data_IF_357074100928
#
_entry.id   IF_357074100928
#
_cell.length_a   1.000
_cell.length_b   1.000
_cell.length_c   1.000
_cell.angle_alpha   90.00
_cell.angle_beta   90.00
_cell.angle_gamma   90.00
#
_symmetry.space_group_name_H-M   'P 1'
#
loop_
_entity.id
_entity.type
_entity.pdbx_description
1 polymer ?
#
# COMPACT_ATOMS: atom_id res chain seq x y z
N UNK A 1 -0.75 -21.86 13.74
CA UNK A 1 0.75 -20.73 13.62
C UNK A 1 0.15 -19.93 14.62
N UNK A 2 1.33 -20.13 15.45
CA UNK A 2 1.98 -18.78 16.80
C UNK A 2 2.74 -17.98 15.89
N UNK A 3 1.69 -16.77 15.75
CA UNK A 3 2.26 -15.65 15.44
C UNK A 3 3.15 -15.09 16.33
N UNK A 4 5.20 -15.00 16.51
CA UNK A 4 4.95 -15.18 17.74
C UNK A 4 4.85 -13.48 18.60
N UNK A 5 4.00 -13.33 19.60
CA UNK A 5 3.98 -11.90 20.29
C UNK A 5 4.55 -10.77 20.26
N UNK A 6 6.27 -11.27 19.80
CA UNK A 6 7.37 -10.07 19.85
C UNK A 6 6.79 -9.40 18.58
N UNK A 7 6.39 -10.50 17.48
CA UNK A 7 6.16 -9.45 16.06
C UNK A 7 5.16 -8.47 15.81
N UNK A 8 4.06 -8.88 16.43
CA UNK A 8 2.70 -8.56 16.42
C UNK A 8 3.21 -6.86 17.43
N UNK A 9 4.01 -6.79 18.32
CA UNK A 9 3.78 -6.08 19.42
C UNK A 9 4.76 -4.51 18.64
N UNK A 10 5.91 -5.23 17.82
CA UNK A 10 6.88 -4.37 17.14
C UNK A 10 6.15 -3.74 16.15
N UNK A 11 5.48 -4.73 15.22
CA UNK A 11 4.77 -3.89 14.47
C UNK A 11 3.29 -2.86 14.80
N UNK A 12 2.90 -3.25 15.87
CA UNK A 12 2.19 -2.15 16.32
C UNK A 12 2.58 -1.11 16.84
N UNK A 13 3.70 -1.28 17.54
CA UNK A 13 4.80 0.26 17.91
C UNK A 13 5.36 0.49 16.96
N UNK A 14 5.62 -0.17 15.90
CA UNK A 14 5.72 0.83 14.10
C UNK A 14 4.87 1.76 13.66
N UNK A 15 3.77 0.72 13.71
CA UNK A 15 2.10 1.84 13.23
C UNK A 15 1.90 3.08 13.95
N UNK A 16 2.15 2.83 15.80
CA UNK A 16 1.87 4.11 15.93
C UNK A 16 3.12 5.21 15.92
N UNK A 17 4.32 4.71 15.72
CA UNK A 17 5.60 5.91 15.94
C UNK A 17 5.19 6.38 14.36
N UNK A 18 4.94 5.83 13.06
CA UNK A 18 4.70 6.28 11.95
C UNK A 18 3.43 6.93 12.38
N UNK A 19 2.19 6.55 12.83
CA UNK A 19 1.08 7.81 12.91
C UNK A 19 1.61 8.49 14.04
N UNK A 20 2.40 8.78 14.62
CA UNK A 20 2.85 9.79 15.37
C UNK A 20 3.74 10.78 14.41
N UNK A 21 4.09 10.39 13.94
CA UNK A 21 5.37 11.30 13.25
C UNK A 21 4.59 11.53 11.59
N UNK A 22 3.38 11.15 11.15
CA UNK A 22 2.49 11.48 10.35
C UNK A 22 1.74 12.28 10.86
N UNK A 23 1.75 12.51 11.86
CA UNK A 23 0.79 13.97 12.48
C UNK A 23 1.65 14.76 12.84
N UNK A 24 2.90 15.33 13.58
CA UNK A 24 3.64 15.90 13.63
C UNK A 24 4.46 16.49 12.41
N UNK A 25 4.73 15.89 11.45
CA UNK A 25 5.45 16.37 9.79
C UNK A 25 4.32 17.00 8.82
N UNK A 26 2.80 16.41 9.36
CA UNK A 26 1.55 17.26 8.60
C UNK A 26 0.88 18.52 9.50
N UNK A 27 1.53 18.90 10.63
CA UNK A 27 1.47 20.11 11.53
C UNK A 27 2.50 21.40 10.95
N UNK A 28 3.65 20.42 10.39
CA UNK A 28 4.90 21.72 10.52
C UNK A 28 5.26 21.81 8.98
N UNK A 29 4.98 20.39 8.32
CA UNK A 29 4.80 20.76 6.51
C UNK A 29 4.33 20.20 5.54
N UNK A 30 3.01 21.18 5.84
CA UNK A 30 1.87 20.71 4.93
C UNK A 30 1.80 20.07 3.54
N UNK A 31 3.10 19.90 3.15
CA UNK A 31 3.14 19.81 1.84
C UNK A 31 2.83 18.47 1.30
N UNK A 32 1.87 18.49 0.30
CA UNK A 32 1.41 17.35 -0.14
C UNK A 32 1.81 16.24 -0.86
N UNK A 33 3.44 16.99 -1.23
CA UNK A 33 4.25 15.80 -1.66
C UNK A 33 5.15 15.36 -1.15
N UNK A 34 4.97 15.55 -0.08
CA UNK A 34 6.12 14.88 1.09
C UNK A 34 5.75 13.43 1.27
N UNK A 35 4.41 13.11 1.69
CA UNK A 35 3.54 12.16 2.41
C UNK A 35 3.74 11.16 0.86
N UNK A 36 3.18 11.36 -0.40
CA UNK A 36 3.59 10.64 -1.39
C UNK A 36 4.80 10.03 -1.77
N UNK A 37 5.72 10.89 -1.40
CA UNK A 37 7.67 10.23 -1.71
C UNK A 37 7.90 9.64 -0.63
N UNK A 38 7.53 9.89 1.08
CA UNK A 38 7.92 9.05 1.76
C UNK A 38 7.01 7.59 1.36
N UNK A 39 5.68 7.16 1.05
CA UNK A 39 5.04 6.04 0.60
C UNK A 39 6.06 5.42 -0.30
N UNK A 40 6.63 5.89 -1.59
CA UNK A 40 7.32 5.58 -2.53
C UNK A 40 8.70 4.84 -1.81
N UNK A 41 9.26 5.96 -0.99
CA UNK A 41 10.29 5.16 -0.47
C UNK A 41 10.32 4.34 0.47
N UNK A 42 9.10 3.70 1.38
CA UNK A 42 9.07 2.93 2.19
C UNK A 42 8.26 1.73 1.17
N UNK A 43 8.00 1.52 -0.18
CA UNK A 43 7.52 0.43 -0.70
C UNK A 43 8.96 0.08 -1.04
N UNK A 44 10.01 0.74 -2.11
CA UNK A 44 11.14 0.99 -2.39
C UNK A 44 12.02 0.11 -1.09
N UNK A 45 12.41 0.67 -0.03
CA UNK A 45 12.92 0.26 1.21
C UNK A 45 12.86 -1.30 1.71
N UNK A 46 11.27 -1.14 1.91
CA UNK A 46 10.78 -2.21 2.48
C UNK A 46 10.80 -3.90 1.48
N UNK A 47 10.92 -3.58 0.37
CA UNK A 47 10.71 -3.69 -1.28
C UNK A 47 12.39 -4.35 -1.98
N UNK A 48 13.05 -3.22 -1.72
CA UNK A 48 14.82 -3.26 -2.37
C UNK A 48 15.17 -4.64 -2.60
N UNK A 49 15.20 -5.27 -1.15
CA UNK A 49 16.31 -6.35 -1.36
C UNK A 49 15.90 -7.90 -1.94
N UNK A 50 14.06 -7.45 -2.36
CA UNK A 50 13.42 -8.57 -3.35
C UNK A 50 13.44 -7.92 -4.76
N UNK A 51 13.47 -6.51 -4.71
CA UNK A 51 14.38 -6.35 -6.29
C UNK A 51 15.50 -6.40 -6.77
N UNK A 52 16.27 -6.63 -5.43
CA UNK A 52 17.87 -6.43 -6.44
C UNK A 52 18.45 -8.11 -6.15
N UNK A 53 17.82 -9.17 -5.38
CA UNK A 53 18.05 -9.96 -5.83
C UNK A 53 16.92 -11.00 -5.77
N UNK A 54 16.15 -10.66 -6.40
CA UNK A 54 14.92 -11.66 -6.41
C UNK A 54 13.68 -12.33 -5.85
N UNK A 55 13.62 -13.49 -6.41
CA UNK A 55 12.90 -14.49 -5.45
C UNK A 55 14.05 -15.49 -4.67
N UNK A 56 15.18 -15.15 -4.79
CA UNK A 56 16.07 -15.96 -3.79
C UNK A 56 16.29 -15.14 -1.99
N UNK A 57 15.37 -13.82 -2.26
CA UNK A 57 15.56 -13.54 -0.57
C UNK A 57 13.97 -13.58 -0.15
N UNK A 58 12.87 -13.91 -1.23
CA UNK A 58 11.36 -14.12 -0.96
C UNK A 58 10.97 -12.49 -0.29
N UNK A 59 9.66 -12.15 -0.99
CA UNK A 59 9.43 -11.03 0.29
C UNK A 59 9.27 -11.63 1.50
N UNK A 60 10.12 -11.61 1.96
CA UNK A 60 10.10 -11.83 3.74
C UNK A 60 8.97 -11.37 4.54
N UNK A 61 8.09 -12.60 4.97
CA UNK A 61 6.89 -12.45 5.89
C UNK A 61 6.70 -10.98 6.67
N UNK A 62 7.82 -10.71 7.31
CA UNK A 62 8.58 -9.69 8.19
C UNK A 62 8.25 -8.15 7.64
N UNK A 63 8.97 -7.96 6.41
CA UNK A 63 9.41 -6.97 5.40
C UNK A 63 7.69 -6.40 5.22
N UNK A 64 6.89 -7.55 4.50
CA UNK A 64 5.52 -7.24 3.82
C UNK A 64 5.09 -6.46 5.25
N UNK A 65 4.64 -7.29 6.19
CA UNK A 65 4.35 -6.86 7.58
C UNK A 65 4.61 -5.48 8.31
N UNK A 66 6.07 -5.16 8.16
CA UNK A 66 6.51 -3.89 8.65
C UNK A 66 5.99 -3.43 7.64
N UNK A 67 5.96 -3.39 6.44
CA UNK A 67 5.40 -2.17 4.67
C UNK A 67 3.76 -2.13 5.20
N UNK A 68 3.05 -3.23 5.62
CA UNK A 68 2.13 -2.93 6.06
C UNK A 68 1.35 -1.86 6.99
N UNK A 69 2.63 -2.19 8.52
CA UNK A 69 2.30 -1.25 9.90
C UNK A 69 2.38 -0.08 9.01
N UNK A 70 3.63 0.40 8.28
CA UNK A 70 4.35 1.93 8.37
C UNK A 70 2.66 2.50 7.38
N UNK A 71 2.98 1.74 6.32
CA UNK A 71 1.49 2.54 5.15
C UNK A 71 -0.07 2.50 6.23
N UNK A 72 -0.41 1.47 7.11
CA UNK A 72 -1.57 1.62 8.20
C UNK A 72 -1.27 2.95 9.01
N UNK A 73 0.15 3.27 9.95
CA UNK A 73 0.50 3.95 10.41
C UNK A 73 0.39 5.54 9.85
N UNK A 74 0.42 5.57 8.39
CA UNK A 74 0.60 6.94 7.59
C UNK A 74 -1.39 7.36 7.36
N UNK A 75 -1.74 5.73 6.82
CA UNK A 75 -2.99 6.73 6.98
C UNK A 75 -4.32 6.57 8.24
N UNK A 76 -3.72 5.92 9.60
CA UNK A 76 -4.01 6.58 10.49
C UNK A 76 -4.10 7.60 11.07
N UNK A 77 -2.70 8.14 11.24
CA UNK A 77 -1.93 9.18 11.20
C UNK A 77 -2.92 10.53 10.49
N UNK A 78 -3.02 10.44 9.45
CA UNK A 78 -4.04 11.33 8.97
C UNK A 78 -5.46 11.23 8.83
N UNK A 79 -6.46 10.19 9.13
CA UNK A 79 -7.29 9.69 9.76
C UNK A 79 -7.71 10.77 11.58
N UNK A 80 -6.13 10.70 12.15
CA UNK A 80 -6.32 11.19 13.29
C UNK A 80 -6.30 12.96 13.41
N UNK A 81 -5.85 13.24 12.21
CA UNK A 81 -5.38 14.60 12.18
C UNK A 81 -6.58 15.01 12.28
N UNK A 82 -7.39 14.10 11.02
CA UNK A 82 -8.74 15.23 10.22
C UNK A 82 -9.81 14.88 11.38
N UNK A 83 -9.45 14.72 12.71
CA UNK A 83 -10.62 14.53 13.65
C UNK A 83 -11.00 15.88 14.22
N UNK A 84 -12.62 16.81 14.37
CA UNK A 84 -12.60 17.82 14.86
C UNK A 84 -12.40 17.88 15.86
N UNK A 85 -11.12 18.82 16.45
CA UNK A 85 -11.23 19.46 17.69
C UNK A 85 -11.88 20.27 17.34
N UNK A 86 -12.74 20.57 18.58
CA UNK A 86 -13.94 22.02 18.51
C UNK A 86 -14.83 22.04 17.30
N UNK A 87 -15.20 21.38 16.66
CA UNK A 87 -16.54 21.98 15.38
C UNK A 87 -15.95 22.37 14.47
N UNK A 88 -14.70 22.64 14.31
CA UNK A 88 -14.20 23.75 13.63
C UNK A 88 -13.56 22.88 12.09
N UNK A 89 -14.51 22.89 11.49
CA UNK A 89 -13.78 22.17 10.23
C UNK A 89 -12.73 23.30 9.28
N UNK A 90 -11.44 22.75 9.00
CA UNK A 90 -9.89 23.71 8.72
C UNK A 90 -10.40 22.62 7.34
N UNK A 91 -10.54 23.36 5.92
CA UNK A 91 -10.72 22.54 4.72
C UNK A 91 -9.05 21.65 4.58
N UNK A 92 -7.97 21.85 4.90
CA UNK A 92 -6.43 21.27 4.93
C UNK A 92 -6.88 19.67 5.96
N UNK A 93 -7.41 19.96 7.02
CA UNK A 93 -7.48 18.85 7.83
C UNK A 93 -8.43 17.61 7.70
N UNK A 94 -9.85 18.74 7.09
CA UNK A 94 -11.14 17.38 6.45
C UNK A 94 -10.49 16.79 4.90
N UNK A 95 -9.42 17.37 4.75
CA UNK A 95 -8.58 16.75 3.31
C UNK A 95 -7.81 15.38 4.01
N UNK A 96 -6.73 15.60 4.62
CA UNK A 96 -6.19 14.77 4.83
C UNK A 96 -7.03 13.58 5.94
N UNK A 97 -8.26 13.72 6.64
CA UNK A 97 -8.85 12.52 6.73
C UNK A 97 -9.12 12.08 5.87
N UNK A 98 -9.83 12.21 4.64
CA UNK A 98 -10.34 11.83 3.94
C UNK A 98 -9.11 11.05 2.70
N UNK A 99 -8.25 11.21 2.65
CA UNK A 99 -6.29 10.91 2.44
C UNK A 99 -6.64 9.56 2.80
N UNK A 100 -6.39 9.82 4.17
CA UNK A 100 -6.25 8.82 5.69
C UNK A 100 -7.25 7.37 5.01
N UNK A 101 -8.97 7.68 5.29
CA UNK A 101 -9.64 6.58 5.18
C UNK A 101 -9.52 6.28 3.61
N UNK A 102 -9.36 6.91 3.08
CA UNK A 102 -9.34 6.32 1.68
C UNK A 102 -8.14 5.52 1.40
N UNK A 103 -6.77 6.04 1.64
CA UNK A 103 -5.73 4.80 1.60
C UNK A 103 -6.12 3.27 2.57
N UNK A 104 -7.41 3.61 4.13
CA UNK A 104 -7.60 2.13 4.41
C UNK A 104 -8.59 1.55 3.53
N UNK A 105 -9.49 2.28 2.45
CA UNK A 105 -10.67 1.56 2.10
C UNK A 105 -9.80 0.66 0.91
N UNK A 106 -9.02 1.78 0.50
CA UNK A 106 -8.16 1.03 -1.14
C UNK A 106 -7.32 0.01 -0.68
N UNK A 107 -6.49 -0.34 0.49
CA UNK A 107 -5.86 -1.00 0.82
C UNK A 107 -6.72 -2.42 1.21
N UNK A 108 -8.47 -2.51 1.88
CA UNK A 108 -9.48 -3.43 2.10
C UNK A 108 -9.73 -4.04 0.73
N UNK A 109 -10.07 -2.95 -0.08
CA UNK A 109 -10.43 -3.15 -1.52
C UNK A 109 -8.95 -4.15 -2.30
N UNK A 110 -8.30 -3.87 -2.19
CA UNK A 110 -7.24 -4.46 -2.96
C UNK A 110 -6.60 -5.87 -2.04
N UNK A 111 -6.95 -5.73 -0.98
CA UNK A 111 -6.75 -7.27 0.09
C UNK A 111 -8.24 -8.30 -0.15
N UNK A 112 -9.32 -7.24 -0.20
CA UNK A 112 -10.41 -8.47 -0.63
C UNK A 112 -10.45 -8.81 -2.16
N UNK A 113 -9.50 -8.20 -3.22
CA UNK A 113 -9.75 -8.81 -4.76
C UNK A 113 -8.84 -10.01 -4.21
N UNK A 114 -7.20 -9.82 -3.67
CA UNK A 114 -6.96 -10.60 -3.48
C UNK A 114 -7.06 -12.05 -2.76
N UNK A 115 -7.81 -11.64 -1.96
CA UNK A 115 -8.72 -13.16 -1.01
C UNK A 115 -9.64 -13.68 -2.14
N UNK A 116 -10.32 -12.90 -3.09
CA UNK A 116 -11.40 -13.62 -4.50
C UNK A 116 -10.24 -14.13 -4.90
N UNK A 117 -9.28 -14.34 -5.59
CA UNK A 117 -8.63 -14.45 -6.50
C UNK A 117 -7.85 -15.55 -6.11
N UNK A 118 -7.48 -15.46 -4.57
CA UNK A 118 -6.83 -17.13 -3.62
C UNK A 118 -7.77 -18.17 -3.50
N UNK A 119 -9.33 -17.69 -3.50
CA UNK A 119 -10.39 -18.47 -3.32
C UNK A 119 -10.58 -19.05 -4.50
N UNK A 120 -10.16 -18.85 -5.60
CA UNK A 120 -10.65 -19.04 -7.20
C UNK A 120 -9.15 -19.73 -7.45
N UNK A 121 -8.32 -19.48 -7.18
CA UNK A 121 -6.46 -19.81 -7.16
C UNK A 121 -5.76 -20.54 -5.83
N UNK A 122 -5.98 -21.58 -5.65
CA UNK A 122 -5.19 -21.85 -4.37
C UNK A 122 -3.96 -21.38 -3.98
N UNK A 123 -3.19 -21.62 -5.45
CA UNK A 123 -2.11 -21.57 -5.15
C UNK A 123 -1.28 -19.91 -5.37
N UNK A 124 -2.61 -19.00 -5.69
CA UNK A 124 -2.25 -17.43 -5.82
C UNK A 124 -1.39 -17.44 -4.23
N UNK A 125 -1.45 -17.32 -2.63
CA UNK A 125 -0.57 -17.01 -2.27
C UNK A 125 0.74 -16.94 -2.12
N UNK A 126 1.43 -18.17 -2.80
CA UNK A 126 3.04 -18.72 -3.22
C UNK A 126 3.66 -17.57 -3.89
N UNK A 127 2.69 -16.82 -4.89
CA UNK A 127 3.31 -16.32 -5.97
C UNK A 127 2.94 -14.50 -5.43
N UNK A 128 1.63 -14.63 -4.72
CA UNK A 128 1.69 -13.00 -4.76
C UNK A 128 1.09 -12.82 -3.24
N UNK A 129 1.92 -11.85 -2.37
CA UNK A 129 1.31 -11.33 -0.82
C UNK A 129 0.82 -10.67 -0.42
N UNK A 130 -0.60 -11.32 0.30
CA UNK A 130 -1.65 -10.15 0.39
C UNK A 130 -1.51 -9.19 1.77
N UNK A 131 -0.27 -9.08 1.68
CA UNK A 131 0.04 -7.86 2.65
C UNK A 131 0.62 -6.95 2.20
N UNK A 132 1.34 -7.55 0.78
CA UNK A 132 1.75 -6.36 0.13
C UNK A 132 0.92 -6.12 -1.19
N UNK A 133 0.16 -6.80 -1.48
CA UNK A 133 -0.93 -6.08 -2.11
C UNK A 133 -1.54 -5.04 -1.49
N UNK A 134 -2.07 -5.61 0.11
CA UNK A 134 -2.64 -4.42 0.97
C UNK A 134 -1.89 -3.09 1.17
N UNK A 135 -1.04 -3.25 1.21
CA UNK A 135 -0.32 -2.16 1.50
C UNK A 135 0.63 -1.12 0.23
N UNK A 136 0.42 -1.22 -0.59
CA UNK A 136 0.35 -1.11 -2.47
C UNK A 136 -0.95 -0.42 -2.46
N UNK A 137 -1.81 -1.13 -2.78
CA UNK A 137 -3.05 -0.57 -2.73
C UNK A 137 -3.50 0.50 -1.79
N UNK A 138 -3.27 0.21 -0.26
CA UNK A 138 -3.63 1.42 0.65
C UNK A 138 -2.37 2.77 0.37
N UNK A 139 -0.94 2.37 -0.60
CA UNK A 139 -0.67 3.94 -0.55
C UNK A 139 -1.34 3.92 -1.96
N UNK A 140 -1.84 3.67 -2.99
CA UNK A 140 -2.06 4.80 -3.89
C UNK A 140 -3.64 4.92 -3.61
N UNK A 141 -4.22 4.51 -2.25
CA UNK A 141 -5.47 5.58 -1.93
C UNK A 141 -5.30 6.87 -1.17
N UNK A 142 -3.78 7.14 -1.40
CA UNK A 142 -3.63 8.82 -1.09
C UNK A 142 -3.93 9.23 -1.98
N UNK A 143 -3.98 9.16 -3.45
CA UNK A 143 -4.87 10.16 -4.20
C UNK A 143 -6.31 10.13 -4.52
N UNK A 144 -6.93 9.39 -3.79
CA UNK A 144 -8.14 9.13 -3.44
C UNK A 144 -8.56 8.07 -4.91
N UNK A 145 -9.55 8.65 -5.67
CA UNK A 145 -10.39 7.92 -6.67
C UNK A 145 -9.82 7.64 -7.43
N UNK A 146 -8.93 8.06 -7.63
CA UNK A 146 -7.74 8.61 -9.28
C UNK A 146 -6.76 6.87 -8.95
N UNK A 147 -6.28 6.86 -7.65
CA UNK A 147 -5.22 5.90 -7.07
C UNK A 147 -5.70 4.87 -7.10
N UNK A 148 -7.23 5.12 -6.34
CA UNK A 148 -8.34 3.67 -5.77
C UNK A 148 -8.71 2.86 -7.45
N UNK A 149 -8.91 3.58 -8.47
CA UNK A 149 -9.40 2.80 -9.72
C UNK A 149 -8.08 2.64 -10.33
N UNK A 150 -6.70 3.14 -10.21
CA UNK A 150 -5.75 2.72 -10.84
C UNK A 150 -5.11 1.23 -10.45
N UNK A 151 -5.54 1.77 -9.30
CA UNK A 151 -4.60 0.09 -8.52
C UNK A 151 -5.58 -1.10 -8.92
N UNK A 152 -7.13 -0.89 -8.31
CA UNK A 152 -8.13 -1.77 -8.49
C UNK A 152 -7.75 -2.25 -10.20
N UNK A 153 -7.71 -1.57 -10.90
CA UNK A 153 -7.49 -1.75 -12.68
C UNK A 153 -6.61 -2.80 -12.64
N UNK A 154 -5.47 -2.27 -11.98
CA UNK A 154 -4.17 -2.75 -12.09
C UNK A 154 -4.13 -4.01 -11.32
N UNK A 155 -4.31 -4.19 -10.50
CA UNK A 155 -5.23 -5.67 -9.71
C UNK A 155 -5.76 -6.94 -10.36
N UNK A 156 -7.23 -6.19 -10.86
CA UNK A 156 -8.12 -7.00 -11.75
C UNK A 156 -6.81 -7.39 -12.99
N UNK A 157 -6.30 -6.79 -13.57
CA UNK A 157 -5.48 -6.67 -14.95
C UNK A 157 -4.20 -7.80 -14.27
N UNK A 158 -3.21 -7.83 -13.57
CA UNK A 158 -2.56 -8.77 -13.11
C UNK A 158 -3.58 -10.33 -12.79
N UNK A 159 -4.34 -10.14 -11.72
CA UNK A 159 -4.90 -11.12 -11.79
C UNK A 159 -5.64 -11.89 -12.95
N UNK A 160 -6.35 -11.70 -13.74
CA UNK A 160 -6.91 -12.01 -14.95
C UNK A 160 -5.58 -12.04 -15.70
N UNK A 161 -4.46 -11.67 -16.14
CA UNK A 161 -3.39 -12.24 -16.88
C UNK A 161 -2.74 -13.39 -16.41
N UNK A 162 -2.39 -13.43 -14.72
CA UNK A 162 -1.91 -14.57 -14.18
C UNK A 162 -2.99 -15.55 -14.71
N UNK A 163 -4.53 -15.58 -14.18
CA UNK A 163 -5.64 -17.02 -15.02
C UNK A 163 -5.00 -17.39 -16.16
N UNK A 164 -5.08 -16.36 -16.81
CA UNK A 164 -5.23 -16.68 -19.01
C UNK A 164 -3.68 -17.38 -19.10
N UNK A 165 -2.09 -16.73 -18.65
CA UNK A 165 -0.77 -17.37 -18.55
C UNK A 165 -1.16 -18.79 -18.22
N UNK A 166 -1.58 -18.55 -17.22
CA UNK A 166 -1.63 -20.31 -16.34
C UNK A 166 -2.27 -21.19 -16.82
N UNK A 167 -2.93 -20.64 -17.38
CA UNK A 167 -4.27 -21.85 -18.49
C UNK A 167 -3.52 -22.44 -19.39
N UNK A 168 -2.74 -21.11 -20.63
CA UNK A 168 -2.32 -21.27 -21.77
C UNK A 168 -0.68 -21.84 -21.08
N UNK A 169 -0.17 -21.44 -20.74
CA UNK A 169 1.31 -21.91 -20.39
C UNK A 169 1.85 -22.51 -18.88
N UNK A 170 1.87 -23.65 -18.30
CA UNK A 170 1.97 -24.65 -17.26
C UNK A 170 2.91 -23.94 -16.59
N UNK A 171 3.96 -23.64 -17.68
CA UNK A 171 5.72 -23.22 -17.34
C UNK A 171 5.78 -21.79 -17.19
N UNK A 172 5.28 -20.91 -17.82
CA UNK A 172 5.39 -19.18 -17.68
C UNK A 172 5.21 -18.88 -15.91
N UNK A 173 6.45 -18.33 -15.90
CA UNK A 173 6.48 -18.26 -14.39
C UNK A 173 6.76 -16.40 -13.86
N UNK A 174 5.48 -16.12 -13.89
CA UNK A 174 5.37 -14.69 -13.53
C UNK A 174 5.27 -14.13 -12.54
N UNK A 175 6.32 -13.21 -12.16
CA UNK A 175 6.02 -13.14 -10.11
C UNK A 175 5.64 -11.93 -10.28
N UNK A 176 4.41 -11.82 -9.16
CA UNK A 176 3.29 -11.65 -9.03
C UNK A 176 3.83 -10.17 -8.38
N UNK A 177 4.60 -10.15 -7.25
CA UNK A 177 5.01 -9.23 -6.52
C UNK A 177 6.02 -8.71 -6.57
N UNK A 178 6.48 -8.39 -7.78
CA UNK A 178 7.67 -8.13 -8.46
C UNK A 178 6.51 -6.95 -9.36
N UNK A 179 5.78 -7.58 -10.59
CA UNK A 179 4.81 -6.65 -11.11
C UNK A 179 4.46 -6.01 -10.42
N UNK A 180 3.67 -6.04 -9.03
CA UNK A 180 2.62 -5.25 -8.07
C UNK A 180 3.54 -4.68 -7.74
N UNK A 181 4.70 -4.10 -7.30
CA UNK A 181 5.85 -3.46 -6.58
C UNK A 181 5.93 -2.57 -7.63
N UNK A 182 6.13 -2.56 -8.72
CA UNK A 182 6.71 -1.74 -9.95
C UNK A 182 5.46 -0.91 -10.45
N UNK A 183 4.44 -1.99 -10.84
CA UNK A 183 3.14 -1.12 -11.14
C UNK A 183 2.68 0.47 -10.34
N UNK A 184 2.63 -0.66 -8.83
CA UNK A 184 1.94 0.76 -8.42
C UNK A 184 3.25 1.73 -7.71
N UNK A 185 5.09 1.55 -8.15
CA UNK A 185 5.39 2.75 -7.79
C UNK A 185 5.25 3.76 -9.00
N UNK A 186 5.10 2.89 -10.71
CA UNK A 186 4.98 3.66 -11.89
C UNK A 186 2.99 4.68 -11.58
N UNK A 187 2.74 4.04 -11.12
CA UNK A 187 1.24 4.62 -10.92
C UNK A 187 1.08 6.13 -9.88
N UNK A 188 1.88 5.54 -8.51
CA UNK A 188 2.30 6.73 -7.49
C UNK A 188 3.04 7.89 -8.14
N UNK A 189 4.22 7.30 -8.83
CA UNK A 189 4.95 8.42 -9.52
C UNK A 189 4.19 9.25 -10.83
N UNK A 190 3.43 8.84 -11.44
CA UNK A 190 2.47 9.28 -12.17
C UNK A 190 1.16 10.22 -11.49
N UNK A 191 0.63 9.79 -10.71
CA UNK A 191 -0.38 10.80 -9.84
C UNK A 191 0.52 11.62 -9.08
N UNK A 192 1.83 11.16 -8.59
CA UNK A 192 2.64 12.42 -8.09
C UNK A 192 2.67 13.45 -9.33
N UNK A 193 3.19 12.79 -10.64
CA UNK A 193 3.03 14.15 -11.53
C UNK A 193 1.97 14.78 -11.72
N UNK A 194 0.83 14.70 -12.24
CA UNK A 194 0.01 14.79 -12.29
C UNK A 194 -0.37 15.62 -11.41
N UNK A 195 -0.06 15.92 -10.31
CA UNK A 195 -0.78 16.49 -8.86
C UNK A 195 0.67 18.05 -8.91
N UNK A 196 1.67 17.82 -9.57
CA UNK A 196 2.53 18.73 -10.13
C UNK A 196 2.05 19.64 -11.03
N UNK A 197 1.59 18.83 -12.08
CA UNK A 197 1.46 19.74 -13.34
C UNK A 197 0.31 19.96 -13.62
N UNK A 198 -0.84 19.98 -12.98
CA UNK A 198 -2.21 20.19 -12.64
C UNK A 198 -2.52 21.56 -11.77
N UNK A 199 -2.80 22.62 -12.35
CA UNK A 199 -2.60 24.04 -10.66
C UNK A 199 -4.36 23.86 -10.24
#
# INVERSE_FOLDING_TARGET
MMIPKNRITTSILTGASVASATVILSIFEPDRLVLPAVLLAAILIFSAPYLTFGRSEGVSDGRAYHLAAVVAGIATGLVILGQPTEGRLIPTIAEAAQQGGSMLATGLAGWALWKAGAHSMPTLPDVLNGKLVWATSAAAGYFLLTGTLSVVLLEVTLLTTHYLLRAKYKSLHVDLNFAQIVAVQVCLMMNMMFLMFLP
#
